data_IF_814164205685
#
_entry.id   IF_814164205685
#
_cell.length_a   1.000
_cell.length_b   1.000
_cell.length_c   1.000
_cell.angle_alpha   90.00
_cell.angle_beta   90.00
_cell.angle_gamma   90.00
#
_symmetry.space_group_name_H-M   'P 1'
#
loop_
_entity.id
_entity.type
_entity.pdbx_description
1 polymer ?
#
# COMPACT_ATOMS: atom_id res chain seq x y z
N UNK A 1 24.17 -8.17 5.11
CA UNK A 1 22.57 -8.26 4.85
C UNK A 1 22.28 -6.68 4.13
N UNK A 2 21.42 -7.05 2.84
CA UNK A 2 21.28 -5.40 2.17
C UNK A 2 20.41 -4.73 2.55
N UNK A 3 20.79 -3.14 2.61
CA UNK A 3 20.04 -2.14 3.27
C UNK A 3 18.96 -2.15 1.83
N UNK A 4 17.74 -2.09 3.09
CA UNK A 4 16.40 -1.97 2.52
C UNK A 4 16.34 -0.28 2.87
N UNK A 5 15.50 0.67 1.71
CA UNK A 5 15.14 2.14 1.97
C UNK A 5 14.14 2.46 1.48
N UNK A 6 13.21 3.47 2.29
CA UNK A 6 12.28 3.71 1.29
C UNK A 6 12.25 5.56 1.64
N UNK A 7 11.92 6.08 0.71
CA UNK A 7 12.38 7.17 0.30
C UNK A 7 11.06 8.11 -0.51
N UNK A 8 10.50 9.39 0.51
CA UNK A 8 9.88 9.83 -0.28
C UNK A 8 10.11 10.18 -1.85
N UNK A 9 9.19 10.33 -2.88
CA UNK A 9 9.74 10.69 -4.08
C UNK A 9 9.62 12.22 -4.29
N UNK A 10 10.30 12.70 -4.81
CA UNK A 10 11.14 14.27 -4.69
C UNK A 10 10.96 14.36 -6.32
N UNK A 11 11.27 13.94 -7.02
CA UNK A 11 10.91 13.68 -8.63
C UNK A 11 10.47 12.71 -9.72
N UNK A 12 9.29 12.56 -10.44
CA UNK A 12 9.59 11.42 -11.30
C UNK A 12 10.66 10.72 -11.48
N UNK A 13 10.22 8.89 -11.83
CA UNK A 13 11.03 8.22 -12.28
C UNK A 13 11.30 8.43 -13.66
N UNK A 14 12.93 8.42 -13.80
CA UNK A 14 13.00 8.68 -15.34
C UNK A 14 12.78 7.69 -16.18
N UNK A 15 12.14 8.34 -17.25
CA UNK A 15 11.59 7.40 -18.58
C UNK A 15 13.04 6.11 -18.91
N UNK A 16 14.10 6.98 -18.84
CA UNK A 16 15.49 6.03 -19.46
C UNK A 16 15.56 4.79 -17.87
N UNK A 17 14.69 4.56 -17.10
CA UNK A 17 15.31 3.68 -16.01
C UNK A 17 13.74 3.40 -15.39
N UNK A 18 13.20 2.61 -16.24
CA UNK A 18 11.48 2.31 -15.85
C UNK A 18 11.44 1.58 -14.70
N UNK A 19 10.44 1.41 -13.51
CA UNK A 19 10.28 0.35 -13.06
C UNK A 19 9.17 -0.35 -13.69
N UNK A 20 9.22 -1.54 -13.70
CA UNK A 20 7.74 -3.06 -14.31
C UNK A 20 7.78 -4.13 -12.78
N UNK A 21 6.70 -4.05 -12.42
CA UNK A 21 6.50 -5.13 -11.64
C UNK A 21 5.91 -6.11 -12.32
N UNK A 22 5.20 -6.21 -13.65
CA UNK A 22 4.98 -6.70 -14.46
C UNK A 22 3.55 -7.34 -14.37
N UNK A 23 2.98 -6.39 -13.64
CA UNK A 23 1.45 -5.93 -13.40
C UNK A 23 0.83 -4.41 -14.23
N UNK A 24 0.46 -4.49 -14.75
CA UNK A 24 0.02 -3.52 -16.13
C UNK A 24 -0.58 -2.11 -15.19
N UNK A 25 -1.62 -3.10 -14.14
CA UNK A 25 -2.65 -1.91 -13.52
C UNK A 25 -1.85 -1.59 -12.29
N UNK A 26 -0.89 -1.75 -11.58
CA UNK A 26 0.09 -0.84 -10.95
C UNK A 26 1.13 -0.35 -11.45
N UNK A 27 1.75 -0.97 -12.55
CA UNK A 27 2.36 0.17 -13.24
C UNK A 27 1.91 1.83 -13.78
N UNK A 28 0.83 1.42 -14.32
CA UNK A 28 0.12 2.50 -14.25
C UNK A 28 -0.12 3.59 -13.12
N UNK A 29 -0.03 2.98 -12.22
CA UNK A 29 -0.48 4.22 -10.61
C UNK A 29 1.25 4.47 -10.76
N UNK A 30 2.38 3.56 -10.80
CA UNK A 30 3.53 4.52 -10.60
C UNK A 30 3.65 6.18 -11.49
N UNK A 31 3.22 5.54 -12.68
CA UNK A 31 3.22 7.18 -13.47
C UNK A 31 2.76 7.98 -12.90
N UNK A 32 1.55 8.21 -12.12
CA UNK A 32 1.06 9.50 -11.17
C UNK A 32 1.49 9.59 -9.97
N UNK A 33 2.16 8.58 -9.29
CA UNK A 33 2.94 8.46 -8.21
C UNK A 33 3.38 9.93 -7.47
N UNK A 34 4.02 10.43 -8.51
CA UNK A 34 4.85 11.95 -8.10
C UNK A 34 3.81 12.87 -8.05
N UNK A 35 2.95 13.40 -8.71
CA UNK A 35 1.83 14.21 -8.92
C UNK A 35 1.03 14.06 -7.60
N UNK A 36 0.42 13.16 -7.64
CA UNK A 36 -0.07 12.44 -6.40
C UNK A 36 0.52 13.16 -4.76
N UNK A 37 1.74 12.39 -5.02
CA UNK A 37 2.20 12.91 -3.45
C UNK A 37 2.80 14.47 -3.45
N UNK A 38 2.65 15.14 -4.32
CA UNK A 38 2.81 16.53 -5.25
C UNK A 38 1.36 17.27 -4.15
N UNK A 39 0.27 16.16 -4.38
CA UNK A 39 -1.08 17.19 -4.35
C UNK A 39 -1.63 16.73 -3.30
N UNK A 40 -0.88 16.11 -2.52
CA UNK A 40 -1.25 15.16 -1.11
C UNK A 40 -2.41 14.32 -1.23
N UNK A 41 -2.63 13.69 -2.79
CA UNK A 41 -3.50 12.53 -2.81
C UNK A 41 -3.11 11.02 -2.24
N UNK A 42 -1.97 11.49 -2.09
CA UNK A 42 -1.23 9.60 -1.43
C UNK A 42 0.24 10.13 -1.02
N UNK A 43 1.11 9.08 -0.73
CA UNK A 43 2.32 9.41 -0.19
C UNK A 43 3.32 8.36 -1.07
N UNK A 44 3.72 8.25 -2.24
CA UNK A 44 4.40 7.40 -2.94
C UNK A 44 6.12 7.61 -2.32
N UNK A 45 6.79 6.23 -2.26
CA UNK A 45 8.03 5.90 -1.88
C UNK A 45 8.66 4.96 -3.33
N UNK A 46 9.89 5.69 -3.30
CA UNK A 46 10.72 5.08 -4.00
C UNK A 46 11.64 4.10 -3.01
N UNK A 47 11.62 2.92 -3.68
CA UNK A 47 12.50 1.41 -2.92
C UNK A 47 13.61 1.64 -3.29
N UNK A 48 14.57 1.52 -2.73
CA UNK A 48 15.86 0.97 -2.90
C UNK A 48 16.91 0.03 -2.01
N UNK A 49 16.92 -0.51 -3.00
CA UNK A 49 18.32 -1.52 -2.11
C UNK A 49 19.66 -1.54 -2.35
N UNK A 50 20.53 -1.45 -1.59
CA UNK A 50 21.93 -1.42 -1.43
C UNK A 50 21.83 -0.09 -2.42
N UNK A 51 21.35 0.76 -2.46
CA UNK A 51 21.12 2.27 -3.14
C UNK A 51 20.80 2.12 -4.73
N UNK A 52 20.21 0.91 -4.99
CA UNK A 52 19.75 1.05 -6.55
C UNK A 52 18.20 1.08 -6.61
N UNK A 53 17.58 1.63 -7.34
CA UNK A 53 15.90 1.91 -7.29
C UNK A 53 15.73 0.65 -7.68
N UNK A 54 14.69 -0.11 -6.77
CA UNK A 54 14.44 -1.39 -7.53
C UNK A 54 12.59 -1.67 -7.77
N UNK A 55 11.82 -0.19 -6.78
CA UNK A 55 10.31 -0.25 -6.66
C UNK A 55 10.31 0.72 -6.15
N UNK A 56 8.58 1.13 -6.14
CA UNK A 56 7.90 2.08 -5.51
C UNK A 56 6.41 1.33 -5.02
N UNK A 57 6.10 2.35 -4.02
CA UNK A 57 4.95 1.57 -3.39
C UNK A 57 3.83 3.36 -2.78
N UNK A 58 2.46 3.36 -2.24
CA UNK A 58 1.89 4.14 -2.11
C UNK A 58 1.39 4.11 -1.45
N UNK A 59 1.44 5.47 -0.23
CA UNK A 59 0.32 5.21 1.38
C UNK A 59 -0.89 6.26 0.68
N UNK A 60 -1.88 6.09 1.55
CA UNK A 60 -2.71 7.14 1.31
C UNK A 60 -3.73 7.32 2.65
N UNK A 61 -4.25 7.88 3.34
CA UNK A 61 -5.45 8.35 4.21
C UNK A 61 -6.61 7.63 3.23
N UNK A 62 -7.57 7.27 3.93
CA UNK A 62 -8.93 6.61 3.63
C UNK A 62 -9.85 6.92 4.78
N UNK A 63 -11.04 7.36 4.32
CA UNK A 63 -12.47 7.06 5.31
C UNK A 63 -13.12 5.78 4.78
N UNK A 64 -13.19 4.79 5.97
CA UNK A 64 -13.97 3.66 5.92
C UNK A 64 -15.48 3.77 7.01
N UNK A 65 -16.61 2.85 6.12
CA UNK A 65 -17.47 2.62 6.90
C UNK A 65 -17.55 1.32 7.23
N UNK A 66 -17.54 1.39 8.89
CA UNK A 66 -17.90 0.11 9.86
C UNK A 66 -19.27 -0.10 9.39
N UNK A 67 -19.31 -1.49 8.60
CA UNK A 67 -21.04 -2.07 8.33
C UNK A 67 -21.28 -2.54 9.56
N UNK A 68 -21.01 -2.99 10.17
CA UNK A 68 -20.75 -4.10 11.60
C UNK A 68 -21.77 -3.71 12.49
N UNK A 69 -22.71 -3.27 11.82
CA UNK A 69 -24.36 -2.15 12.42
C UNK A 69 -24.72 -2.40 14.10
N UNK A 70 -24.02 -1.42 14.18
CA UNK A 70 -25.08 -0.94 15.30
C UNK A 70 -25.69 0.06 15.32
N UNK A 71 -26.76 -0.26 15.13
CA UNK A 71 -28.22 0.65 14.91
C UNK A 71 -28.13 2.03 15.97
N UNK A 72 -27.11 1.81 16.87
CA UNK A 72 -26.86 3.03 17.87
C UNK A 72 -25.92 3.86 17.87
N UNK A 73 -24.99 3.26 16.99
CA UNK A 73 -23.95 4.00 16.51
C UNK A 73 -23.86 5.29 15.43
N UNK A 74 -24.18 6.40 15.72
CA UNK A 74 -24.57 7.64 14.91
C UNK A 74 -23.39 7.81 13.36
N UNK A 75 -22.31 7.51 14.23
CA UNK A 75 -20.84 7.73 13.35
C UNK A 75 -19.96 6.23 13.06
N UNK A 76 -20.13 6.10 12.28
CA UNK A 76 -19.49 4.47 11.87
C UNK A 76 -18.43 4.99 10.99
N UNK A 77 -17.60 6.29 10.69
CA UNK A 77 -16.76 6.13 9.76
C UNK A 77 -15.45 6.16 10.76
N UNK A 78 -14.63 5.73 10.20
CA UNK A 78 -13.13 5.51 10.56
C UNK A 78 -11.86 6.27 9.39
N UNK A 79 -11.22 6.44 10.29
CA UNK A 79 -9.62 6.93 8.88
C UNK A 79 -8.97 5.21 9.12
N UNK A 80 -8.55 4.91 7.99
CA UNK A 80 -7.53 4.20 8.07
C UNK A 80 -6.49 4.29 6.54
N UNK A 81 -5.10 3.68 7.33
CA UNK A 81 -4.47 4.01 6.48
C UNK A 81 -3.83 2.73 4.93
N UNK A 82 -4.16 3.28 4.23
CA UNK A 82 -4.20 2.35 2.81
C UNK A 82 -2.96 2.16 1.87
N UNK A 83 -2.13 0.73 1.93
CA UNK A 83 -1.85 0.76 1.21
C UNK A 83 -1.94 0.58 -0.47
N UNK A 84 -2.20 1.58 -1.48
CA UNK A 84 -2.39 1.34 -2.90
C UNK A 84 -1.80 0.76 -3.85
N UNK A 85 -0.52 0.00 -3.59
CA UNK A 85 0.44 -0.81 -4.22
C UNK A 85 1.88 -0.69 -3.74
N UNK A 86 2.26 -2.02 -4.19
CA UNK A 86 3.47 -2.38 -3.86
C UNK A 86 4.11 -2.84 -4.79
N UNK A 87 5.31 -2.48 -5.50
CA UNK A 87 5.65 -2.49 -6.78
C UNK A 87 7.11 -2.40 -6.91
N UNK A 88 7.68 -4.21 -6.88
CA UNK A 88 8.88 -4.34 -6.75
C UNK A 88 9.10 -5.08 -8.05
N UNK A 89 10.01 -4.34 -8.71
CA UNK A 89 11.04 -4.61 -10.51
C UNK A 89 10.90 -5.83 -10.48
N UNK A 90 10.59 -6.47 -11.60
CA UNK A 90 10.03 -8.06 -11.82
C UNK A 90 11.29 -8.20 -12.02
N UNK A 91 12.53 -7.65 -12.47
CA UNK A 91 14.03 -8.14 -12.58
C UNK A 91 14.56 -8.62 -11.12
N UNK A 92 14.04 -8.48 -10.37
CA UNK A 92 14.42 -8.66 -8.74
C UNK A 92 13.32 -9.22 -7.56
N UNK A 93 12.32 -9.20 -8.65
CA UNK A 93 11.33 -10.41 -7.69
C UNK A 93 11.47 -11.73 -6.74
N UNK A 94 11.44 -12.49 -5.93
CA UNK A 94 11.81 -13.07 -5.66
C UNK A 94 12.47 -13.30 -4.32
N UNK A 95 13.19 -12.34 -3.88
CA UNK A 95 14.23 -12.30 -3.18
C UNK A 95 13.67 -11.84 -1.82
N UNK A 96 12.54 -11.97 -1.60
CA UNK A 96 12.04 -11.62 -0.21
C UNK A 96 11.80 -9.85 -0.32
N UNK A 97 11.86 -9.31 -1.31
CA UNK A 97 11.81 -7.52 -0.47
C UNK A 97 10.72 -7.04 -0.54
N UNK A 98 9.98 -7.94 -1.24
CA UNK A 98 8.60 -7.30 -1.34
C UNK A 98 7.69 -7.68 0.48
N UNK A 99 7.87 -8.79 1.19
CA UNK A 99 8.29 -8.66 2.12
C UNK A 99 8.82 -7.94 3.19
N UNK A 100 9.87 -7.50 3.19
CA UNK A 100 10.69 -6.47 3.63
C UNK A 100 9.84 -5.19 3.76
N UNK A 101 9.53 -5.00 2.18
CA UNK A 101 8.40 -3.61 2.34
C UNK A 101 7.78 -3.69 3.22
N UNK A 102 6.14 -4.36 3.09
CA UNK A 102 5.34 -4.64 3.97
C UNK A 102 5.40 -4.66 5.20
N UNK A 103 6.81 -5.59 5.89
CA UNK A 103 6.98 -5.33 7.50
C UNK A 103 7.22 -4.07 7.40
N UNK A 104 7.78 -3.28 6.68
CA UNK A 104 8.69 -1.73 7.01
C UNK A 104 6.84 -0.58 7.23
N UNK A 105 6.52 -1.11 5.43
CA UNK A 105 5.20 -0.32 5.72
C UNK A 105 4.04 -0.73 7.47
N UNK A 106 4.00 -2.24 7.87
CA UNK A 106 3.33 -2.26 8.90
C UNK A 106 3.59 -1.55 10.11
N UNK A 107 4.75 -1.21 10.10
CA UNK A 107 5.83 -0.81 11.53
C UNK A 107 5.73 0.74 11.38
N UNK A 108 5.41 1.14 10.43
CA UNK A 108 5.14 2.79 10.16
C UNK A 108 3.99 3.09 10.67
N UNK A 109 3.15 2.12 9.93
CA UNK A 109 1.91 2.34 10.31
C UNK A 109 1.16 2.52 11.80
N UNK A 110 1.76 1.33 12.38
CA UNK A 110 2.11 1.14 14.03
C UNK A 110 2.67 2.34 14.70
N UNK A 111 3.50 2.89 14.50
CA UNK A 111 4.04 4.53 15.21
C UNK A 111 3.06 5.56 14.34
N UNK A 112 2.36 5.53 13.29
CA UNK A 112 1.49 6.62 13.16
C UNK A 112 0.48 6.51 13.52
N UNK A 113 -0.40 5.40 14.55
CA UNK A 113 -1.72 5.02 14.86
C UNK A 113 -1.11 5.56 16.53
N UNK A 114 -0.43 5.69 17.14
CA UNK A 114 0.34 6.24 18.37
C UNK A 114 -0.38 7.81 18.11
N UNK A 115 -0.10 8.43 17.09
CA UNK A 115 -0.15 9.72 17.28
C UNK A 115 -1.54 10.33 16.13
N UNK A 116 -1.92 9.38 15.57
CA UNK A 116 -2.69 9.69 14.56
C UNK A 116 -4.26 9.09 14.59
N UNK A 117 -5.17 9.34 15.16
CA UNK A 117 -6.51 8.65 14.91
C UNK A 117 -6.75 7.70 13.76
N UNK A 118 -5.85 6.39 13.49
CA UNK A 118 -5.68 5.97 12.55
C UNK A 118 -6.16 4.39 12.93
N UNK A 119 -7.30 3.67 12.50
CA UNK A 119 -7.67 2.30 13.34
C UNK A 119 -7.16 1.30 12.86
N UNK A 120 -7.03 1.09 11.32
CA UNK A 120 -6.23 0.15 10.61
C UNK A 120 -5.52 0.34 9.12
N UNK A 121 -4.59 -0.30 9.18
CA UNK A 121 -3.96 -0.19 7.61
C UNK A 121 -4.80 -1.34 7.17
N UNK A 122 -5.10 -0.87 5.90
CA UNK A 122 -6.21 -1.33 5.03
C UNK A 122 -5.68 -1.56 3.16
N UNK A 123 -5.92 -2.65 2.97
CA UNK A 123 -5.57 -2.65 0.87
C UNK A 123 -6.33 -3.51 0.40
N UNK A 124 -6.22 -3.45 -0.65
CA UNK A 124 -7.04 -4.41 -1.83
C UNK A 124 -6.36 -5.32 -2.30
N UNK A 125 -6.02 -6.57 -2.34
CA UNK A 125 -5.36 -7.73 -2.76
C UNK A 125 -5.70 -8.30 -4.02
N UNK A 126 -5.02 -8.36 -4.82
CA UNK A 126 -5.44 -9.10 -6.02
C UNK A 126 -5.33 -10.78 -5.22
N UNK A 127 -6.28 -11.38 -5.92
CA UNK A 127 -6.40 -12.57 -5.77
C UNK A 127 -5.52 -13.56 -5.48
N UNK A 128 -4.61 -13.40 -6.29
CA UNK A 128 -3.17 -14.49 -5.96
C UNK A 128 -2.07 -13.94 -5.17
N UNK A 129 -2.54 -12.85 -4.09
CA UNK A 129 -1.81 -12.11 -3.72
C UNK A 129 -2.36 -12.34 -2.11
N UNK A 130 -3.48 -12.53 -1.79
CA UNK A 130 -4.29 -12.95 -0.65
C UNK A 130 -3.38 -13.64 0.12
N UNK A 131 -2.84 -14.74 -0.01
CA UNK A 131 -2.14 -15.76 1.15
C UNK A 131 -1.02 -15.29 1.53
N UNK A 132 -0.32 -14.09 0.55
CA UNK A 132 0.82 -13.54 0.91
C UNK A 132 0.88 -12.52 2.13
N UNK A 133 -0.26 -11.63 1.88
CA UNK A 133 -1.05 -11.08 3.20
C UNK A 133 -1.39 -11.33 4.17
N UNK A 134 -2.12 -12.32 4.25
CA UNK A 134 -2.77 -13.47 5.35
C UNK A 134 -1.00 -14.11 6.10
N UNK A 135 -0.48 -14.52 5.35
CA UNK A 135 1.20 -14.28 6.30
C UNK A 135 1.75 -13.40 6.61
N UNK A 136 1.72 -11.90 6.27
CA UNK A 136 1.90 -10.87 7.13
C UNK A 136 1.03 -10.78 7.94
N UNK A 137 0.17 -11.01 8.60
CA UNK A 137 -0.57 -10.99 9.49
C UNK A 137 -2.41 -10.52 9.19
N UNK A 138 -2.40 -9.84 7.80
CA UNK A 138 -3.82 -9.34 7.54
C UNK A 138 -5.13 -10.47 7.58
N UNK A 139 -6.20 -9.96 7.81
CA UNK A 139 -7.09 -10.67 7.60
C UNK A 139 -8.38 -10.19 6.40
N UNK A 140 -8.94 -10.73 5.95
CA UNK A 140 -10.26 -10.24 4.94
C UNK A 140 -11.42 -9.41 6.05
N UNK A 141 -12.32 -8.16 5.92
CA UNK A 141 -12.81 -7.66 6.51
C UNK A 141 -14.27 -7.41 5.38
N UNK A 142 -15.41 -7.09 6.03
CA UNK A 142 -16.56 -6.70 4.91
C UNK A 142 -16.36 -5.49 4.37
N UNK A 143 -16.09 -4.86 3.08
CA UNK A 143 -15.97 -3.30 2.50
C UNK A 143 -17.04 -3.59 1.82
N UNK A 144 -18.11 -1.67 1.85
CA UNK A 144 -19.35 -2.11 1.28
C UNK A 144 -19.02 -2.51 -0.23
N UNK A 145 -19.98 -2.96 -1.03
CA UNK A 145 -19.50 -3.54 -2.74
C UNK A 145 -19.12 -2.23 -2.95
N UNK A 146 -19.98 -1.40 -2.77
CA UNK A 146 -19.79 0.06 -4.06
C UNK A 146 -18.19 0.59 -4.01
N UNK A 147 -17.57 0.17 -2.89
CA UNK A 147 -16.06 0.82 -2.86
C UNK A 147 -15.13 -0.40 -3.41
N UNK A 148 -15.56 -1.35 -3.35
CA UNK A 148 -15.25 -2.54 -3.51
C UNK A 148 -14.45 -2.68 -4.74
N UNK A 149 -13.05 -3.06 -5.22
CA UNK A 149 -12.68 -2.84 -6.81
C UNK A 149 -12.73 -4.53 -7.42
N UNK A 150 -13.33 -4.52 -8.85
CA UNK A 150 -13.13 -6.05 -9.09
C UNK A 150 -11.90 -6.64 -9.23
N UNK A 151 -12.29 -7.99 -8.53
CA UNK A 151 -10.78 -9.08 -8.90
C UNK A 151 -9.99 -8.67 -7.65
N UNK A 152 -10.65 -7.87 -6.64
CA UNK A 152 -9.86 -7.98 -4.97
C UNK A 152 -10.26 -8.15 -4.10
N UNK A 153 -9.59 -8.42 -2.82
CA UNK A 153 -9.99 -9.31 -1.94
C UNK A 153 -9.74 -7.80 -0.33
N UNK A 154 -10.79 -7.47 0.10
CA UNK A 154 -10.98 -6.25 1.10
C UNK A 154 -9.93 -7.16 2.43
N UNK A 155 -8.52 -6.56 2.76
CA UNK A 155 -7.89 -7.23 3.52
C UNK A 155 -7.39 -5.86 4.68
N UNK A 156 -7.49 -6.21 6.09
CA UNK A 156 -6.92 -5.29 6.92
C UNK A 156 -6.19 -6.07 8.00
N UNK A 157 -5.16 -4.95 9.15
CA UNK A 157 -4.43 -5.81 9.93
C UNK A 157 -4.61 -4.53 10.80
#
# INVERSE_FOLDING_TARGET
MSELRLAVMREDIPSSSPISCGIASIDDRIKDAYSKTICKQGLAYNIYVDGYLIGNCMIKLVVLCDEANDYYVTDHEYAALEISYIAIDRRVQGNGIGTRVLARLISDAEKLSKILPIRFLVLDALDDKVQWYLDAGFTTYPKREDLRYADTVPMRI
#
